data_IF_764925070258
#
_entry.id   IF_764925070258
#
_cell.length_a   1.000
_cell.length_b   1.000
_cell.length_c   1.000
_cell.angle_alpha   90.00
_cell.angle_beta   90.00
_cell.angle_gamma   90.00
#
_symmetry.space_group_name_H-M   'P 1'
#
loop_
_entity.id
_entity.type
_entity.pdbx_description
1 polymer ?
#
# COMPACT_ATOMS: atom_id res chain seq x y z
N UNK A 1 71.40 34.63 45.44
CA UNK A 1 70.35 34.44 46.09
C UNK A 1 69.08 35.40 45.55
N UNK A 2 67.83 35.15 44.86
CA UNK A 2 66.79 35.54 45.10
C UNK A 2 66.04 34.72 43.97
N UNK A 3 65.26 33.87 44.47
CA UNK A 3 64.09 32.86 43.72
C UNK A 3 62.64 33.98 43.17
N UNK A 4 62.68 34.39 42.24
CA UNK A 4 61.27 34.81 41.48
C UNK A 4 60.12 33.67 41.17
N UNK A 5 59.08 33.68 41.70
CA UNK A 5 58.45 32.36 41.32
C UNK A 5 57.36 33.57 40.06
N UNK A 6 57.55 32.31 39.13
CA UNK A 6 56.42 32.41 37.98
C UNK A 6 55.08 32.43 38.22
N UNK A 7 53.85 33.03 38.43
CA UNK A 7 52.62 32.58 38.12
C UNK A 7 52.09 32.21 36.95
N UNK A 8 51.91 31.04 36.42
CA UNK A 8 51.03 30.50 35.54
C UNK A 8 49.63 30.50 35.63
N UNK A 9 49.23 31.67 34.77
CA UNK A 9 47.51 31.26 34.56
C UNK A 9 46.96 30.90 34.06
N UNK A 10 46.21 29.78 34.36
CA UNK A 10 45.61 28.84 33.22
C UNK A 10 44.17 29.69 33.04
N UNK A 11 44.05 29.99 31.52
CA UNK A 11 42.86 30.33 31.34
C UNK A 11 41.84 28.96 30.81
N UNK A 12 41.20 28.55 31.50
CA UNK A 12 39.82 27.94 31.57
C UNK A 12 38.86 28.24 30.35
N UNK A 13 39.26 27.66 28.92
CA UNK A 13 38.28 28.05 27.54
C UNK A 13 37.11 26.92 28.16
N UNK A 14 35.75 27.61 28.29
CA UNK A 14 34.65 26.97 28.00
C UNK A 14 34.26 26.72 26.32
N UNK A 15 34.48 25.66 26.39
CA UNK A 15 34.06 25.08 25.20
C UNK A 15 32.02 24.74 25.03
N UNK A 16 31.18 25.16 24.58
CA UNK A 16 29.89 25.46 24.55
C UNK A 16 29.80 24.41 23.29
N UNK A 17 29.55 23.31 24.13
CA UNK A 17 29.09 22.21 22.90
C UNK A 17 27.78 22.33 22.59
N UNK A 18 27.62 22.78 21.25
CA UNK A 18 26.17 23.42 20.51
C UNK A 18 25.72 22.18 20.43
N UNK A 19 24.48 21.45 21.20
CA UNK A 19 24.45 19.85 20.47
C UNK A 19 23.66 20.06 19.48
N UNK A 20 23.85 19.43 18.26
CA UNK A 20 23.34 19.16 17.10
C UNK A 20 21.89 18.27 17.58
N UNK A 21 20.47 19.26 17.40
CA UNK A 21 19.88 18.68 17.91
C UNK A 21 19.43 17.48 16.02
N UNK A 22 18.72 16.57 16.55
CA UNK A 22 18.61 15.10 15.35
C UNK A 22 17.99 16.37 14.26
N UNK A 23 18.82 16.47 13.32
CA UNK A 23 17.60 17.29 12.13
C UNK A 23 17.18 15.96 11.48
N UNK A 24 16.10 16.65 11.83
CA UNK A 24 14.33 15.80 11.53
C UNK A 24 14.81 16.02 9.85
N UNK A 25 14.82 14.62 9.46
CA UNK A 25 15.00 14.75 7.53
C UNK A 25 13.41 15.40 7.51
N UNK A 26 13.52 16.12 6.55
CA UNK A 26 12.07 16.86 5.96
C UNK A 26 11.54 15.42 5.22
N UNK A 27 10.35 14.81 6.12
CA UNK A 27 9.45 14.21 5.53
C UNK A 27 8.55 14.52 5.05
N UNK A 28 8.67 15.56 4.51
CA UNK A 28 7.82 16.41 2.92
C UNK A 28 7.61 15.32 2.02
N UNK A 29 6.42 14.36 2.25
CA UNK A 29 5.65 13.99 1.52
C UNK A 29 4.89 14.40 0.19
N UNK A 30 4.40 16.01 0.50
CA UNK A 30 4.02 16.63 -0.92
C UNK A 30 4.81 17.93 -1.21
N UNK A 31 4.44 18.26 -2.75
CA UNK A 31 3.33 18.27 -3.41
C UNK A 31 3.14 16.42 -3.96
N UNK A 32 1.96 16.00 -4.12
CA UNK A 32 2.14 14.76 -4.28
C UNK A 32 1.15 14.21 -5.35
N UNK A 33 1.52 13.89 -6.92
CA UNK A 33 0.27 14.11 -7.63
C UNK A 33 -0.34 12.95 -7.80
N UNK A 34 -1.51 13.09 -8.07
CA UNK A 34 -3.00 12.18 -8.05
C UNK A 34 -3.87 12.06 -9.09
N UNK A 35 -4.82 11.38 -9.60
CA UNK A 35 -6.17 11.73 -10.68
C UNK A 35 -7.14 12.25 -9.54
N UNK A 36 -7.10 13.32 -9.96
CA UNK A 36 -8.81 13.98 -8.92
C UNK A 36 -9.78 13.71 -9.62
N UNK A 37 -11.30 12.48 -9.60
CA UNK A 37 -12.33 12.50 -10.01
C UNK A 37 -13.54 13.19 -10.14
N UNK A 38 -13.37 14.08 -9.21
CA UNK A 38 -14.13 15.16 -8.48
C UNK A 38 -15.27 15.89 -9.32
N UNK A 39 -14.74 16.03 -10.68
CA UNK A 39 -15.38 16.95 -11.89
C UNK A 39 -16.46 15.88 -12.71
N UNK A 40 -16.14 14.43 -12.53
CA UNK A 40 -16.66 13.18 -13.22
C UNK A 40 -15.78 12.89 -14.19
N UNK A 41 -14.63 13.50 -14.54
CA UNK A 41 -13.30 12.97 -15.16
C UNK A 41 -12.15 12.97 -14.81
N UNK A 42 -11.50 12.28 -15.22
CA UNK A 42 -9.68 11.76 -14.79
C UNK A 42 -8.89 13.74 -14.58
N UNK A 43 -8.54 14.24 -13.78
CA UNK A 43 -7.61 15.37 -13.67
C UNK A 43 -6.31 15.27 -13.10
N UNK A 44 -5.13 15.23 -13.33
CA UNK A 44 -4.05 15.09 -12.86
C UNK A 44 -3.57 16.75 -11.64
N UNK A 45 -3.58 16.29 -10.44
CA UNK A 45 -3.70 17.22 -9.68
C UNK A 45 -2.28 17.29 -8.56
N UNK A 46 -2.08 18.29 -7.80
CA UNK A 46 -1.53 18.14 -6.88
C UNK A 46 -1.68 17.99 -5.32
N UNK A 47 -1.45 17.02 -4.54
CA UNK A 47 -1.96 17.11 -3.00
C UNK A 47 -1.17 17.75 -2.10
N UNK A 48 -1.77 18.65 -1.39
CA UNK A 48 -0.69 19.28 -0.55
C UNK A 48 -1.58 19.19 0.63
N UNK A 49 -1.36 18.50 1.60
CA UNK A 49 -1.80 18.35 3.30
C UNK A 49 -2.73 19.62 4.17
N UNK A 50 -3.04 19.54 4.96
CA UNK A 50 -3.08 20.60 5.90
C UNK A 50 -1.74 20.43 6.81
N UNK A 51 -1.45 21.75 7.34
CA UNK A 51 -0.37 22.07 8.33
C UNK A 51 -0.52 21.10 9.43
N UNK A 52 -1.69 20.96 10.48
CA UNK A 52 -1.68 20.10 11.24
C UNK A 52 -3.35 20.31 11.79
N UNK A 53 -3.85 19.33 12.49
CA UNK A 53 -4.89 19.45 13.12
C UNK A 53 -5.37 20.80 14.10
N UNK A 54 -6.96 21.21 14.15
CA UNK A 54 -7.07 22.26 14.89
C UNK A 54 -6.86 21.34 16.37
N UNK A 55 -7.57 20.32 16.42
CA UNK A 55 -7.68 19.59 17.76
C UNK A 55 -7.45 17.84 17.92
N UNK A 56 -7.15 17.14 18.52
CA UNK A 56 -6.74 15.37 18.47
C UNK A 56 -8.03 15.01 18.15
N UNK A 57 -8.34 14.55 17.21
CA UNK A 57 -9.36 14.16 16.47
C UNK A 57 -9.32 12.81 16.89
N UNK A 58 -10.23 11.56 16.86
CA UNK A 58 -10.10 10.34 16.92
C UNK A 58 -10.59 9.59 15.70
N UNK A 59 -9.15 8.88 15.32
CA UNK A 59 -9.64 8.24 13.80
C UNK A 59 -9.89 6.97 14.09
N UNK A 60 -10.65 6.30 13.75
CA UNK A 60 -10.77 4.73 13.70
C UNK A 60 -9.86 4.27 12.16
N UNK A 61 -9.31 2.92 12.35
CA UNK A 61 -8.56 2.84 11.37
C UNK A 61 -8.92 0.94 11.24
N UNK A 62 -10.08 0.62 9.99
CA UNK A 62 -9.99 -0.51 9.88
C UNK A 62 -9.46 -0.97 8.64
N UNK A 63 -8.14 -2.26 8.55
CA UNK A 63 -7.55 -3.08 7.47
C UNK A 63 -7.83 -4.46 7.56
N UNK A 64 -7.73 -5.05 6.22
CA UNK A 64 -8.47 -6.59 6.09
C UNK A 64 -7.63 -7.12 7.30
N UNK A 65 -5.90 -6.95 6.80
CA UNK A 65 -5.27 -7.96 7.56
C UNK A 65 -3.33 -6.92 7.68
N UNK A 66 -2.73 -7.39 8.66
CA UNK A 66 -1.48 -6.56 9.02
C UNK A 66 -0.31 -7.82 7.98
N UNK A 67 -0.96 -9.15 7.29
CA UNK A 67 0.25 -10.20 7.20
C UNK A 67 1.40 -10.25 6.07
N UNK A 68 0.71 -9.13 5.17
CA UNK A 68 1.31 -8.56 4.11
C UNK A 68 2.29 -7.29 4.52
N UNK A 69 2.98 -7.11 3.91
CA UNK A 69 4.31 -5.72 3.98
C UNK A 69 3.78 -4.58 3.30
N UNK A 70 2.45 -4.67 2.46
CA UNK A 70 1.93 -4.23 2.05
C UNK A 70 0.83 -3.50 2.92
N UNK A 71 0.05 -3.91 3.45
CA UNK A 71 -0.76 -3.30 4.51
C UNK A 71 -0.22 -2.61 5.96
N UNK A 72 1.43 -2.94 5.86
CA UNK A 72 2.56 -2.32 6.75
C UNK A 72 2.94 -0.86 6.56
N UNK A 73 3.09 -1.06 4.91
CA UNK A 73 3.25 0.54 4.53
C UNK A 73 1.69 1.43 4.46
N UNK A 74 0.63 0.48 4.07
CA UNK A 74 -0.47 1.86 4.56
C UNK A 74 -0.72 2.17 5.96
N UNK A 75 -0.63 1.29 6.98
CA UNK A 75 -0.08 1.57 8.15
C UNK A 75 0.68 2.78 9.01
N UNK A 76 2.08 2.61 8.42
CA UNK A 76 3.26 3.85 8.15
C UNK A 76 2.73 4.77 7.57
N UNK A 77 1.81 4.93 6.57
CA UNK A 77 1.41 6.32 6.22
C UNK A 77 0.55 7.28 6.50
N UNK A 78 -0.29 5.87 7.74
CA UNK A 78 -1.41 6.25 8.28
C UNK A 78 -0.85 6.79 10.07
N UNK A 79 -0.03 6.00 10.04
CA UNK A 79 0.57 6.70 11.49
C UNK A 79 1.76 7.70 11.52
N UNK A 80 2.14 8.32 10.29
CA UNK A 80 2.96 8.76 10.26
C UNK A 80 2.43 10.55 10.21
N UNK A 81 1.25 10.05 9.45
CA UNK A 81 0.30 10.88 9.07
C UNK A 81 -0.65 11.62 10.57
N UNK A 82 -1.32 10.56 11.26
CA UNK A 82 -1.55 10.90 12.50
C UNK A 82 -0.54 11.88 13.21
N UNK A 83 0.54 11.41 13.78
CA UNK A 83 1.56 12.17 14.34
C UNK A 83 1.52 13.34 13.92
N UNK A 84 2.09 14.08 12.48
CA UNK A 84 1.88 14.86 11.83
C UNK A 84 1.07 15.78 12.04
N UNK A 85 -0.14 15.05 11.75
CA UNK A 85 -1.40 15.83 11.95
C UNK A 85 -1.62 16.54 13.69
N UNK A 86 -1.52 15.64 14.29
CA UNK A 86 -1.26 15.55 16.00
C UNK A 86 -3.03 15.04 16.09
N UNK A 87 -3.53 14.10 15.73
CA UNK A 87 -4.28 13.25 16.17
C UNK A 87 -4.12 11.95 16.72
N UNK A 88 -5.43 11.52 17.17
CA UNK A 88 -5.27 10.24 17.75
C UNK A 88 -5.72 9.14 16.66
N UNK A 89 -4.90 8.06 16.82
CA UNK A 89 -5.38 7.04 15.78
C UNK A 89 -5.88 5.93 16.42
N UNK A 90 -6.37 4.52 15.87
CA UNK A 90 -6.54 3.10 16.43
C UNK A 90 -6.97 2.70 15.22
N UNK A 91 -6.16 1.68 15.48
CA UNK A 91 -5.93 0.43 13.84
C UNK A 91 -6.54 -0.88 14.29
N UNK A 92 -7.65 -1.56 13.98
CA UNK A 92 -8.09 -2.64 14.04
C UNK A 92 -7.83 -3.08 12.78
N UNK A 93 -7.26 -4.98 12.53
CA UNK A 93 -7.82 -5.94 11.50
C UNK A 93 -8.65 -6.25 11.53
N UNK A 94 -8.90 -7.66 10.50
CA UNK A 94 -9.86 -8.49 10.34
C UNK A 94 -9.29 -9.75 10.55
N UNK A 95 -7.85 -9.84 10.04
CA UNK A 95 -7.17 -11.10 9.77
C UNK A 95 -7.05 -12.13 8.88
N UNK A 96 -7.70 -11.62 7.78
CA UNK A 96 -7.68 -11.61 6.40
C UNK A 96 -8.63 -11.65 5.53
N UNK A 97 -9.22 -12.00 4.26
CA UNK A 97 -10.16 -11.20 3.17
C UNK A 97 -11.36 -11.98 3.54
N UNK A 98 -10.74 -13.59 4.03
CA UNK A 98 -12.11 -14.49 4.45
C UNK A 98 -13.01 -14.02 5.77
N UNK A 99 -12.34 -13.00 6.73
CA UNK A 99 -13.17 -12.21 7.97
C UNK A 99 -13.97 -11.65 7.96
N UNK A 100 -14.32 -10.92 7.00
CA UNK A 100 -15.82 -9.55 6.76
C UNK A 100 -16.82 -9.93 7.81
N UNK A 101 -17.13 -11.06 8.37
CA UNK A 101 -17.90 -11.12 9.36
C UNK A 101 -17.50 -9.90 11.00
N UNK A 102 -15.60 -10.18 10.89
CA UNK A 102 -15.16 -9.43 11.97
C UNK A 102 -14.86 -7.76 11.67
N UNK A 103 -14.47 -7.62 10.37
CA UNK A 103 -14.93 -5.82 10.07
C UNK A 103 -15.83 -5.44 10.22
N UNK A 104 -17.11 -6.11 9.79
CA UNK A 104 -18.23 -6.12 10.07
C UNK A 104 -18.75 -4.66 11.60
N UNK A 105 -18.36 -6.20 12.70
CA UNK A 105 -17.77 -6.23 13.94
C UNK A 105 -17.50 -4.68 14.40
N UNK A 106 -16.32 -4.73 13.70
CA UNK A 106 -15.03 -3.87 13.65
C UNK A 106 -15.73 -2.33 13.15
N UNK A 107 -16.47 -2.33 11.76
CA UNK A 107 -16.68 -0.95 11.62
C UNK A 107 -18.23 -0.52 12.66
N UNK A 108 -19.12 -1.00 13.27
CA UNK A 108 -20.21 -1.42 13.70
C UNK A 108 -19.32 -0.05 15.53
N UNK A 109 -18.82 -1.61 15.86
CA UNK A 109 -17.47 -0.88 16.89
C UNK A 109 -16.78 0.39 17.19
N UNK A 110 -16.67 1.28 15.62
CA UNK A 110 -15.95 2.18 15.35
C UNK A 110 -17.11 3.41 15.20
N UNK A 111 -18.24 2.63 14.76
CA UNK A 111 -19.38 3.71 14.92
C UNK A 111 -19.99 3.84 15.76
N UNK A 112 -20.09 3.29 16.79
CA UNK A 112 -20.55 3.61 18.03
C UNK A 112 -19.92 3.87 19.15
N UNK A 113 -18.76 3.86 18.82
CA UNK A 113 -17.62 4.39 19.78
C UNK A 113 -16.82 5.63 19.17
N UNK A 114 -16.27 6.30 20.86
CA UNK A 114 -15.73 7.57 20.68
C UNK A 114 -14.39 8.09 19.89
N UNK A 115 -15.29 7.83 18.34
CA UNK A 115 -14.52 8.31 17.26
C UNK A 115 -15.20 9.21 16.16
N UNK A 116 -14.32 10.13 15.92
CA UNK A 116 -14.54 11.43 15.19
C UNK A 116 -15.26 10.65 13.73
N UNK A 117 -13.98 10.16 13.28
CA UNK A 117 -14.10 9.52 11.79
C UNK A 117 -13.45 8.06 11.51
N UNK A 118 -14.06 7.23 10.15
CA UNK A 118 -13.58 6.18 10.48
C UNK A 118 -12.68 6.18 8.75
N UNK A 119 -11.77 5.64 9.10
CA UNK A 119 -10.61 5.22 7.77
C UNK A 119 -11.02 3.83 7.69
N UNK A 120 -11.11 2.91 6.29
CA UNK A 120 -11.41 1.82 5.92
C UNK A 120 -10.46 1.89 4.71
N UNK A 121 -10.13 0.31 4.29
CA UNK A 121 -9.61 -0.29 3.81
C UNK A 121 -10.53 -1.64 3.26
N UNK A 122 -11.30 -1.77 2.72
CA UNK A 122 -12.69 -2.25 2.91
C UNK A 122 -12.15 -3.98 2.14
N UNK A 123 -12.52 -5.05 3.22
CA UNK A 123 -12.91 -6.72 2.53
C UNK A 123 -13.52 -6.65 1.34
N UNK A 124 -14.68 -6.26 1.61
CA UNK A 124 -15.57 -6.41 0.36
C UNK A 124 -16.56 -5.20 0.63
N UNK A 125 -16.47 -4.39 -1.10
CA UNK A 125 -16.89 -3.05 -0.78
C UNK A 125 -19.08 -3.60 -0.67
N UNK A 126 -19.48 -4.89 -1.57
CA UNK A 126 -20.73 -5.11 -1.18
C UNK A 126 -21.17 -5.65 -0.09
N UNK A 127 -19.80 -6.68 0.59
CA UNK A 127 -20.31 -6.87 1.74
C UNK A 127 -20.83 -5.72 3.09
N UNK A 128 -20.02 -4.58 2.45
CA UNK A 128 -20.18 -3.68 4.29
C UNK A 128 -20.65 -2.63 3.41
N UNK A 129 -21.91 -2.93 2.29
CA UNK A 129 -22.73 -1.25 2.17
C UNK A 129 -23.64 -0.90 2.79
N UNK A 130 -24.19 -1.89 3.92
CA UNK A 130 -25.01 -1.71 4.75
C UNK A 130 -24.22 -0.71 6.53
N UNK A 131 -23.08 -0.97 6.49
CA UNK A 131 -22.36 -0.37 7.44
C UNK A 131 -22.02 1.06 6.40
N UNK A 132 -21.90 0.94 5.44
CA UNK A 132 -21.47 2.53 4.53
C UNK A 132 -22.43 3.09 4.27
N UNK A 133 -23.74 2.90 4.66
CA UNK A 133 -24.85 3.65 4.29
C UNK A 133 -25.48 4.46 6.01
N UNK A 134 -25.10 2.72 7.45
CA UNK A 134 -25.01 3.20 8.22
C UNK A 134 -24.11 4.27 8.85
N UNK A 135 -22.86 4.40 8.44
CA UNK A 135 -21.68 5.62 8.63
C UNK A 135 -22.38 6.77 8.12
N UNK A 136 -22.58 6.99 6.93
CA UNK A 136 -23.55 8.35 6.11
C UNK A 136 -24.85 8.83 6.98
N UNK A 137 -25.17 7.85 7.45
CA UNK A 137 -26.59 8.30 8.06
C UNK A 137 -26.50 8.89 9.50
N UNK A 138 -24.91 8.29 9.75
CA UNK A 138 -24.86 9.06 10.90
C UNK A 138 -24.09 10.12 11.12
N UNK A 139 -23.66 10.91 10.17
CA UNK A 139 -22.77 11.84 9.80
C UNK A 139 -21.59 11.63 10.01
N UNK A 140 -20.83 10.63 10.11
CA UNK A 140 -19.63 10.08 10.99
C UNK A 140 -19.04 9.76 9.48
N UNK A 141 -17.76 10.93 9.03
CA UNK A 141 -17.00 10.99 8.01
C UNK A 141 -16.51 9.52 8.12
N UNK A 142 -16.74 8.99 6.23
CA UNK A 142 -16.31 7.49 5.92
C UNK A 142 -15.08 8.13 5.25
N UNK A 143 -13.95 7.57 5.08
CA UNK A 143 -12.85 7.54 4.08
C UNK A 143 -12.41 6.27 3.59
N UNK A 144 -12.63 5.51 2.88
CA UNK A 144 -12.10 4.82 2.05
C UNK A 144 -10.74 4.67 1.57
N UNK A 145 -10.06 3.64 1.94
CA UNK A 145 -8.58 4.07 1.25
C UNK A 145 -8.36 2.76 0.51
N UNK A 146 -7.22 2.04 -0.13
CA UNK A 146 -6.55 1.50 -1.05
C UNK A 146 -7.82 0.37 -1.29
N UNK A 147 -8.63 0.02 -1.14
CA UNK A 147 -9.53 -1.17 -1.94
C UNK A 147 -10.99 -0.16 -2.39
N UNK A 148 -11.23 -0.95 -3.35
CA UNK A 148 -12.06 -0.21 -3.78
C UNK A 148 -13.42 -0.05 -3.43
N UNK A 149 -14.34 0.87 -3.58
CA UNK A 149 -15.72 1.30 -3.64
C UNK A 149 -15.94 2.09 -4.71
N UNK A 150 -16.96 1.60 -5.38
CA UNK A 150 -17.68 1.60 -6.89
C UNK A 150 -18.95 2.45 -6.54
N UNK A 151 -19.93 1.61 -6.33
CA UNK A 151 -21.09 1.88 -6.25
C UNK A 151 -21.64 2.57 -4.60
N UNK A 152 -20.74 1.55 -3.25
CA UNK A 152 -21.38 2.40 -2.02
C UNK A 152 -21.21 3.71 -2.07
N UNK A 153 -21.81 4.35 -1.19
CA UNK A 153 -21.57 5.96 -0.57
C UNK A 153 -20.31 6.11 0.52
N UNK A 154 -19.61 6.50 0.18
CA UNK A 154 -18.79 6.88 1.70
C UNK A 154 -18.11 8.94 0.98
N UNK A 155 -17.53 9.20 2.28
CA UNK A 155 -17.52 10.71 2.32
C UNK A 155 -16.62 11.08 1.18
N UNK A 156 -15.20 9.93 1.33
CA UNK A 156 -14.12 10.15 0.35
C UNK A 156 -13.87 8.83 -0.07
N UNK A 157 -13.27 8.54 -1.32
CA UNK A 157 -12.23 7.68 -1.66
C UNK A 157 -11.07 7.94 -2.39
N UNK A 158 -9.83 7.23 -1.84
CA UNK A 158 -8.48 7.15 -2.19
C UNK A 158 -7.82 5.63 -2.44
N UNK A 159 -7.98 5.42 -3.54
CA UNK A 159 -7.63 4.26 -4.50
C UNK A 159 -6.46 4.49 -5.32
N UNK A 160 -6.19 3.31 -6.39
CA UNK A 160 -6.00 3.27 -7.76
C UNK A 160 -6.88 2.52 -8.73
N UNK A 161 -6.28 2.73 -9.91
CA UNK A 161 -6.85 2.12 -10.91
C UNK A 161 -6.14 0.63 -11.08
N UNK A 162 -6.75 -0.39 -10.68
CA UNK A 162 -6.37 -1.63 -10.62
C UNK A 162 -6.37 -2.22 -12.04
N UNK A 163 -7.08 -1.90 -12.70
CA UNK A 163 -6.97 -2.54 -13.89
C UNK A 163 -5.61 -2.10 -14.90
N UNK A 164 -5.74 -0.65 -14.79
CA UNK A 164 -4.32 -0.42 -15.54
C UNK A 164 -2.85 -0.75 -14.75
N UNK A 165 -3.45 -1.00 -13.58
CA UNK A 165 -1.75 -1.50 -13.23
C UNK A 165 -1.89 -3.29 -13.56
N UNK A 166 -2.86 -3.57 -13.71
CA UNK A 166 -2.91 -5.15 -14.20
C UNK A 166 -2.60 -4.52 -15.89
N UNK A 167 -2.82 -3.95 -16.69
CA UNK A 167 -2.22 -4.06 -17.56
C UNK A 167 -0.90 -3.67 -17.84
N UNK A 168 -0.25 -2.61 -17.12
CA UNK A 168 1.43 -2.24 -16.97
C UNK A 168 1.79 -3.35 -17.12
N UNK A 169 1.71 -4.13 -15.81
CA UNK A 169 2.61 -5.51 -15.58
C UNK A 169 2.27 -6.30 -17.16
N UNK A 170 1.37 -6.30 -17.61
CA UNK A 170 0.99 -6.99 -18.70
C UNK A 170 1.58 -6.75 -19.86
N UNK A 171 1.76 -5.70 -20.40
CA UNK A 171 2.80 -4.56 -21.19
C UNK A 171 3.82 -4.67 -21.01
N UNK A 172 4.23 -4.69 -19.63
CA UNK A 172 5.83 -5.05 -19.40
C UNK A 172 6.35 -6.44 -19.85
N UNK A 173 5.78 -7.61 -19.47
CA UNK A 173 5.52 -8.69 -19.63
C UNK A 173 5.79 -9.61 -21.03
N UNK A 174 4.69 -7.98 -21.74
CA UNK A 174 4.45 -8.64 -23.69
C UNK A 174 6.17 -8.23 -24.10
N UNK A 175 6.36 -6.83 -23.55
CA UNK A 175 7.78 -6.24 -24.12
C UNK A 175 9.44 -7.02 -23.75
N UNK A 176 9.40 -7.83 -22.33
CA UNK A 176 10.06 -8.60 -21.93
C UNK A 176 10.29 -9.59 -22.58
N UNK A 177 8.87 -10.32 -23.13
CA UNK A 177 8.91 -11.26 -23.44
C UNK A 177 9.51 -11.27 -25.03
N UNK A 178 8.77 -10.40 -25.68
CA UNK A 178 9.13 -10.14 -27.18
C UNK A 178 8.25 -11.07 -27.97
N UNK A 179 9.17 -12.26 -28.92
CA UNK A 179 8.66 -13.42 -29.39
C UNK A 179 8.55 -14.95 -28.63
N UNK A 180 9.26 -14.76 -27.35
CA UNK A 180 9.36 -16.05 -26.50
C UNK A 180 8.26 -16.45 -26.11
N UNK A 181 7.88 -17.76 -26.37
CA UNK A 181 6.86 -18.70 -25.90
C UNK A 181 6.32 -18.45 -24.39
N UNK A 182 5.42 -18.13 -23.75
CA UNK A 182 5.17 -18.06 -22.23
C UNK A 182 3.68 -18.80 -21.72
N UNK A 183 3.59 -19.76 -21.09
CA UNK A 183 2.62 -20.31 -20.48
C UNK A 183 2.62 -19.52 -19.37
N UNK A 184 1.32 -18.86 -18.89
CA UNK A 184 1.14 -17.68 -17.50
C UNK A 184 0.53 -18.43 -16.85
N UNK A 185 0.56 -18.85 -15.63
CA UNK A 185 -0.38 -19.49 -14.45
C UNK A 185 -0.13 -17.84 -13.85
N UNK A 186 -1.66 -17.34 -13.18
CA UNK A 186 -1.84 -16.34 -12.69
C UNK A 186 -2.66 -16.38 -11.07
N UNK A 187 -2.56 -15.76 -9.91
CA UNK A 187 -2.39 -15.83 -9.02
C UNK A 187 -3.30 -14.81 -8.45
N UNK A 188 -4.32 -13.98 -8.89
CA UNK A 188 -4.37 -12.76 -8.37
C UNK A 188 -4.89 -12.52 -7.30
N UNK A 189 -4.95 -13.31 -6.56
CA UNK A 189 -5.72 -13.06 -5.03
C UNK A 189 -6.94 -13.06 -4.71
N UNK A 190 -7.97 -12.71 -3.69
CA UNK A 190 -8.84 -13.73 -2.61
C UNK A 190 -10.03 -12.96 -3.76
N UNK A 191 -10.98 -13.85 -4.55
CA UNK A 191 -12.07 -13.68 -5.22
C UNK A 191 -12.86 -12.92 -4.35
N UNK A 192 -13.66 -11.98 -5.40
CA UNK A 192 -15.07 -10.80 -4.45
C UNK A 192 -14.08 -9.76 -3.53
N UNK A 193 -12.83 -9.64 -3.65
CA UNK A 193 -12.25 -8.42 -3.00
C UNK A 193 -12.28 -7.22 -4.23
N UNK A 194 -12.58 -7.88 -5.08
CA UNK A 194 -13.02 -6.21 -6.53
C UNK A 194 -11.67 -6.23 -7.40
N UNK A 195 -10.63 -5.87 -6.22
CA UNK A 195 -9.37 -5.60 -6.82
C UNK A 195 -8.16 -6.43 -7.48
N UNK A 196 -8.30 -8.19 -6.93
CA UNK A 196 -7.64 -9.05 -7.51
C UNK A 196 -8.62 -9.53 -9.20
N UNK A 197 -9.89 -9.35 -8.97
CA UNK A 197 -10.31 -9.46 -10.59
C UNK A 197 -9.92 -8.28 -11.33
N UNK A 198 -9.88 -7.11 -11.07
CA UNK A 198 -9.44 -5.73 -11.83
C UNK A 198 -8.04 -6.10 -11.97
N UNK A 199 -7.18 -6.14 -11.49
CA UNK A 199 -5.74 -6.93 -11.85
C UNK A 199 -5.82 -7.64 -12.84
N UNK A 200 -6.61 -8.88 -12.27
CA UNK A 200 -6.45 -9.98 -13.46
C UNK A 200 -7.20 -9.44 -14.95
N UNK A 201 -8.27 -8.57 -15.27
CA UNK A 201 -9.11 -7.92 -16.43
C UNK A 201 -7.66 -7.61 -16.99
N UNK A 202 -7.30 -6.45 -16.36
CA UNK A 202 -6.41 -5.74 -17.06
C UNK A 202 -4.99 -6.61 -17.36
N UNK A 203 -4.17 -7.32 -16.75
CA UNK A 203 -3.60 -8.10 -17.28
C UNK A 203 -3.84 -8.72 -18.71
N UNK A 204 -4.61 -9.91 -18.42
CA UNK A 204 -5.28 -10.33 -19.60
C UNK A 204 -6.26 -9.87 -20.37
N UNK A 205 -6.13 -8.40 -20.18
CA UNK A 205 -6.25 -7.43 -21.24
C UNK A 205 -5.15 -7.32 -22.28
N UNK A 206 -4.08 -6.93 -21.47
CA UNK A 206 -2.32 -6.58 -22.39
C UNK A 206 -1.95 -7.64 -22.94
N UNK A 207 -2.37 -8.89 -22.58
CA UNK A 207 -1.98 -10.25 -23.28
C UNK A 207 -2.60 -10.80 -24.20
N UNK A 208 -3.56 -10.14 -24.38
CA UNK A 208 -4.82 -10.71 -25.76
C UNK A 208 -3.97 -10.49 -26.70
N UNK A 209 -4.28 -11.39 -27.53
CA UNK A 209 -4.20 -11.69 -28.64
C UNK A 209 -2.46 -11.74 -29.36
N UNK A 210 -1.45 -11.87 -28.41
CA UNK A 210 -0.07 -12.56 -28.22
C UNK A 210 -0.02 -13.82 -28.16
N UNK A 211 0.10 -14.07 -29.86
CA UNK A 211 0.23 -15.65 -30.15
C UNK A 211 1.08 -16.70 -29.87
N UNK A 212 2.16 -15.88 -28.94
CA UNK A 212 3.49 -16.69 -27.81
C UNK A 212 3.26 -16.86 -26.81
N UNK A 213 1.53 -16.07 -26.70
CA UNK A 213 1.46 -16.13 -24.52
C UNK A 213 0.18 -17.07 -24.11
N UNK A 214 0.12 -18.23 -24.11
CA UNK A 214 -0.67 -19.20 -23.22
C UNK A 214 -1.59 -18.92 -22.12
N UNK A 215 -2.32 -18.29 -21.89
CA UNK A 215 -2.65 -17.96 -20.63
C UNK A 215 -3.58 -19.67 -19.69
N UNK A 216 -2.78 -19.58 -18.61
CA UNK A 216 -3.55 -21.09 -17.74
C UNK A 216 -4.89 -20.80 -17.19
N UNK A 217 -4.91 -22.12 -15.61
CA UNK A 217 -5.92 -21.47 -14.98
C UNK A 217 -5.63 -20.49 -13.88
N UNK A 218 -6.56 -19.89 -14.22
CA UNK A 218 -6.46 -18.51 -12.93
C UNK A 218 -6.67 -19.32 -11.31
N UNK A 219 -6.06 -18.94 -10.46
CA UNK A 219 -5.36 -19.17 -9.38
C UNK A 219 -6.37 -18.83 -8.13
N UNK A 220 -7.28 -18.22 -7.80
CA UNK A 220 -7.91 -17.54 -6.45
C UNK A 220 -7.48 -18.08 -5.03
N UNK A 221 -7.49 -17.48 -4.03
CA UNK A 221 -6.81 -17.66 -3.18
C UNK A 221 -6.89 -16.23 -1.71
N UNK A 222 -6.40 -16.49 -0.79
CA UNK A 222 -6.52 -15.52 0.55
C UNK A 222 -4.49 -14.90 -0.13
N UNK A 223 -4.50 -13.76 0.20
CA UNK A 223 -3.51 -12.79 -0.09
C UNK A 223 -2.33 -13.43 1.17
N UNK A 224 -2.12 -14.32 1.83
CA UNK A 224 -0.98 -14.86 2.81
C UNK A 224 -0.84 -15.79 1.52
N UNK A 225 0.49 -15.28 1.91
CA UNK A 225 1.83 -16.56 1.59
C UNK A 225 2.02 -18.21 1.54
N UNK A 226 1.46 -18.57 2.75
CA UNK A 226 1.05 -20.22 3.02
C UNK A 226 0.20 -20.39 2.20
N UNK A 227 -1.26 -19.58 1.89
CA UNK A 227 -2.26 -20.41 0.74
C UNK A 227 -1.47 -20.21 -0.47
N UNK A 228 -0.94 -18.98 -0.87
CA UNK A 228 -0.58 -18.62 -2.25
C UNK A 228 0.44 -19.60 -2.48
N UNK A 229 1.34 -20.93 -1.44
CA UNK A 229 2.18 -21.51 -1.90
C UNK A 229 1.51 -22.63 -2.18
N UNK A 230 0.79 -22.88 -1.57
CA UNK A 230 0.07 -24.42 -1.65
C UNK A 230 -0.64 -24.17 -3.64
N UNK A 231 -1.14 -22.93 -3.94
CA UNK A 231 -1.82 -22.94 -5.11
C UNK A 231 -0.45 -23.29 -5.81
N UNK A 232 0.38 -22.25 -6.06
CA UNK A 232 1.74 -22.27 -6.79
C UNK A 232 2.13 -23.88 -7.07
N UNK A 233 2.20 -24.35 -5.96
CA UNK A 233 2.95 -26.08 -6.10
C UNK A 233 1.94 -26.53 -6.72
N UNK A 234 0.69 -26.54 -6.69
CA UNK A 234 0.06 -27.39 -7.65
C UNK A 234 -0.06 -26.95 -8.65
N UNK A 235 0.23 -25.80 -9.13
CA UNK A 235 -0.09 -24.99 -10.94
C UNK A 235 1.20 -26.09 -10.95
N UNK A 236 2.16 -26.11 -10.54
CA UNK A 236 3.77 -26.40 -11.06
C UNK A 236 4.03 -28.04 -11.44
N UNK A 237 2.86 -28.77 -10.49
CA UNK A 237 2.65 -30.19 -10.99
C UNK A 237 1.56 -30.40 -11.94
N UNK A 238 0.26 -29.83 -12.02
CA UNK A 238 -0.62 -29.47 -12.67
C UNK A 238 -0.23 -29.20 -14.34
N UNK A 239 0.79 -28.21 -14.53
CA UNK A 239 2.00 -27.48 -15.19
C UNK A 239 2.86 -27.21 -15.39
N UNK A 240 3.89 -28.68 -15.98
CA UNK A 240 5.51 -28.57 -15.94
C UNK A 240 5.91 -27.69 -16.74
N UNK A 241 5.15 -27.23 -17.82
CA UNK A 241 5.90 -26.58 -18.66
C UNK A 241 5.20 -25.03 -18.25
N UNK A 242 4.59 -24.44 -17.32
CA UNK A 242 4.83 -23.39 -16.88
C UNK A 242 5.97 -22.36 -16.56
N UNK A 243 6.44 -21.54 -17.56
CA UNK A 243 6.98 -21.03 -17.34
C UNK A 243 7.25 -19.05 -16.90
N UNK A 244 5.98 -18.77 -16.72
CA UNK A 244 5.42 -17.29 -16.19
C UNK A 244 4.91 -17.41 -14.94
N UNK A 245 4.90 -16.81 -14.05
CA UNK A 245 3.59 -16.80 -12.53
C UNK A 245 4.07 -15.24 -12.41
N UNK A 246 2.71 -14.97 -12.71
CA UNK A 246 1.70 -13.57 -12.41
C UNK A 246 0.92 -13.71 -11.14
N UNK A 247 1.39 -12.50 -10.45
CA UNK A 247 0.15 -12.78 -9.39
C UNK A 247 0.48 -11.80 -8.02
N UNK A 248 -0.60 -11.75 -7.45
CA UNK A 248 -0.14 -10.91 -6.24
C UNK A 248 0.68 -11.29 -5.53
N UNK A 249 1.04 -9.68 -4.35
CA UNK A 249 2.97 -9.46 -4.05
C UNK A 249 2.75 -11.06 -2.96
N UNK A 250 2.15 -11.77 -2.46
CA UNK A 250 1.84 -12.82 -1.53
C UNK A 250 2.31 -14.00 -2.37
N UNK A 251 1.76 -14.39 -3.77
CA UNK A 251 2.12 -15.19 -4.61
C UNK A 251 3.07 -14.79 -5.40
N UNK A 252 3.84 -13.95 -5.66
CA UNK A 252 4.89 -13.55 -6.11
C UNK A 252 6.00 -14.19 -5.36
N UNK A 253 5.87 -13.98 -3.81
CA UNK A 253 7.15 -13.83 -2.83
C UNK A 253 7.10 -15.83 -2.58
N UNK A 254 5.79 -16.64 -2.90
CA UNK A 254 5.89 -17.55 -2.52
C UNK A 254 6.57 -18.02 -3.64
N UNK A 255 5.61 -17.83 -4.81
CA UNK A 255 7.32 -18.10 -6.60
C UNK A 255 8.58 -18.11 -5.93
N UNK A 256 8.89 -17.46 -5.56
CA UNK A 256 10.18 -16.88 -5.39
C UNK A 256 11.12 -18.11 -4.84
N UNK A 257 10.90 -18.31 -4.02
CA UNK A 257 10.61 -19.85 -2.95
C UNK A 257 10.47 -21.43 -3.28
N UNK A 258 9.27 -21.52 -4.21
CA UNK A 258 9.17 -22.32 -4.75
C UNK A 258 9.88 -22.97 -6.25
N UNK A 259 9.73 -22.13 -7.29
CA UNK A 259 10.71 -22.42 -8.24
C UNK A 259 12.30 -22.39 -8.00
N UNK A 260 12.52 -21.83 -6.71
CA UNK A 260 14.11 -22.68 -6.99
C UNK A 260 14.53 -23.47 -6.25
N UNK A 261 13.61 -23.78 -5.21
CA UNK A 261 13.45 -25.28 -4.52
C UNK A 261 13.40 -26.71 -5.64
N UNK A 262 12.54 -25.90 -6.76
CA UNK A 262 11.84 -26.84 -7.91
C UNK A 262 13.20 -26.82 -8.73
N UNK A 263 14.00 -26.39 -9.03
CA UNK A 263 15.54 -26.41 -9.57
C UNK A 263 14.99 -25.44 -11.09
N UNK A 264 13.42 -24.81 -11.16
CA UNK A 264 13.25 -24.19 -12.52
C UNK A 264 13.01 -22.66 -12.02
N UNK A 265 14.47 -22.14 -12.29
CA UNK A 265 14.93 -21.11 -12.47
C UNK A 265 14.79 -20.38 -13.69
N UNK A 266 14.11 -21.18 -14.43
CA UNK A 266 13.94 -20.08 -15.73
C UNK A 266 12.46 -20.00 -15.90
N UNK A 267 11.86 -19.79 -14.34
CA UNK A 267 10.46 -19.65 -14.78
C UNK A 267 10.36 -18.14 -14.34
N UNK A 268 9.65 -17.48 -15.31
CA UNK A 268 9.73 -15.57 -14.57
C UNK A 268 9.15 -15.43 -13.73
N UNK A 269 9.05 -14.69 -12.85
CA UNK A 269 7.86 -14.25 -12.06
C UNK A 269 7.83 -12.68 -11.63
N UNK A 270 6.62 -12.17 -11.47
CA UNK A 270 5.98 -10.87 -11.84
C UNK A 270 5.10 -10.65 -10.82
N UNK A 271 4.94 -9.76 -9.62
CA UNK A 271 3.83 -9.05 -9.26
C UNK A 271 2.74 -8.19 -9.64
N UNK A 272 1.82 -8.45 -9.33
CA UNK A 272 0.50 -7.68 -9.57
C UNK A 272 0.50 -6.17 -8.70
N UNK A 273 1.37 -6.16 -7.41
CA UNK A 273 1.75 -4.98 -6.31
C UNK A 273 2.68 -5.28 -5.80
N UNK A 274 3.23 -4.01 -5.23
CA UNK A 274 4.66 -4.10 -4.29
C UNK A 274 4.29 -4.32 -2.82
N UNK A 275 5.29 -5.08 -2.22
CA UNK A 275 5.49 -5.30 -1.16
C UNK A 275 6.72 -4.98 -1.05
N UNK A 276 7.84 -5.15 0.58
CA UNK A 276 9.23 -5.32 0.72
C UNK A 276 9.65 -6.20 0.79
N UNK A 277 9.22 -7.48 0.39
CA UNK A 277 9.72 -8.96 -0.25
C UNK A 277 9.85 -9.02 -1.73
N UNK A 278 8.64 -8.01 -2.34
CA UNK A 278 8.35 -7.80 -3.90
C UNK A 278 9.88 -6.64 -4.20
N UNK A 279 10.62 -5.67 -3.49
CA UNK A 279 11.84 -4.85 -3.58
C UNK A 279 12.83 -5.93 -3.46
N UNK A 280 12.83 -6.31 -2.52
CA UNK A 280 14.29 -7.15 -2.34
C UNK A 280 14.43 -8.35 -3.13
N UNK A 281 13.49 -9.11 -3.89
CA UNK A 281 13.38 -10.04 -4.39
C UNK A 281 13.62 -9.35 -6.31
N UNK A 282 13.60 -7.67 -6.33
CA UNK A 282 13.40 -7.23 -7.53
C UNK A 282 15.26 -6.99 -7.20
N UNK A 283 15.66 -6.71 -6.56
CA UNK A 283 16.95 -6.37 -6.20
C UNK A 283 18.19 -6.99 -6.62
N UNK A 284 17.82 -8.54 -5.95
CA UNK A 284 18.51 -9.75 -6.38
C UNK A 284 18.32 -10.19 -7.55
N UNK A 285 17.33 -9.85 -8.79
CA UNK A 285 16.88 -10.32 -10.24
C UNK A 285 16.04 -11.28 -10.12
N UNK A 286 15.36 -11.91 -9.01
CA UNK A 286 14.51 -13.39 -8.69
C UNK A 286 13.20 -12.73 -9.46
N UNK A 287 12.54 -11.54 -9.54
CA UNK A 287 11.22 -10.96 -10.28
C UNK A 287 11.99 -9.93 -11.34
N UNK A 288 10.56 -9.76 -12.09
CA UNK A 288 10.84 -8.90 -13.43
C UNK A 288 10.33 -7.46 -13.05
N UNK A 289 9.53 -7.38 -11.95
CA UNK A 289 9.25 -6.06 -11.69
C UNK A 289 7.65 -6.24 -10.95
N UNK A 290 7.36 -4.74 -10.77
CA UNK A 290 5.64 -5.12 -9.79
C UNK A 290 5.14 -3.58 -10.12
N UNK A 291 3.80 -3.25 -10.14
CA UNK A 291 3.26 -2.35 -10.44
C UNK A 291 2.82 -1.32 -8.76
N UNK A 292 3.48 -0.21 -8.82
CA UNK A 292 3.01 0.50 -7.38
C UNK A 292 1.65 1.05 -7.07
N UNK A 293 0.53 1.14 -6.45
CA UNK A 293 0.15 1.93 -5.63
C UNK A 293 -0.07 3.13 -5.10
N UNK A 294 1.37 3.43 -4.68
CA UNK A 294 1.92 4.21 -3.58
C UNK A 294 0.67 4.05 -2.29
N UNK A 295 0.94 2.72 -1.32
CA UNK A 295 0.25 2.43 -0.27
C UNK A 295 0.72 3.53 0.65
N UNK A 296 1.99 3.88 0.93
CA UNK A 296 2.69 5.22 1.93
C UNK A 296 1.51 6.27 1.88
N UNK A 297 1.28 6.92 0.79
CA UNK A 297 0.58 7.67 0.01
C UNK A 297 -0.78 7.73 0.38
N UNK A 298 -1.26 6.60 0.15
CA UNK A 298 -2.68 6.65 0.28
C UNK A 298 -3.03 6.43 1.51
N UNK A 299 -2.03 5.85 2.71
CA UNK A 299 -2.31 5.96 4.14
C UNK A 299 -2.41 7.58 4.51
N UNK A 300 -1.55 8.52 3.89
CA UNK A 300 -1.26 9.86 4.29
C UNK A 300 -2.02 10.59 3.91
N UNK A 301 -3.22 10.46 2.52
CA UNK A 301 -4.20 11.33 2.40
C UNK A 301 -5.37 11.06 2.86
N UNK A 302 -5.26 9.80 3.00
CA UNK A 302 -6.67 9.15 4.27
C UNK A 302 -6.87 10.00 5.50
N UNK A 303 -6.16 9.76 6.26
CA UNK A 303 -6.01 11.12 7.27
C UNK A 303 -6.24 12.22 7.31
N UNK A 304 -5.27 12.67 6.56
CA UNK A 304 -5.39 13.95 5.94
C UNK A 304 -7.55 14.73 5.80
N UNK A 305 -7.39 13.73 4.94
CA UNK A 305 -9.16 14.22 4.43
C UNK A 305 -9.67 13.68 5.32
N UNK A 306 -9.72 12.75 6.03
CA UNK A 306 -10.65 12.32 7.55
C UNK A 306 -10.13 13.85 8.13
N UNK A 307 -9.33 14.41 8.71
CA UNK A 307 -9.22 15.85 8.99
C UNK A 307 -10.13 16.91 8.52
N UNK A 308 -9.58 17.02 7.32
CA UNK A 308 -10.27 17.85 6.42
C UNK A 308 -11.98 18.00 6.17
N UNK A 309 -12.45 17.34 6.66
CA UNK A 309 -14.18 16.65 6.48
C UNK A 309 -13.84 17.21 8.00
N UNK A 310 -14.05 16.75 9.10
CA UNK A 310 -14.02 16.95 10.60
C UNK A 310 -13.95 18.29 10.75
N UNK A 311 -13.24 19.19 9.98
CA UNK A 311 -12.60 20.77 10.33
C UNK A 311 -13.02 21.59 8.97
N UNK A 312 -14.38 21.06 8.09
CA UNK A 312 -15.13 21.50 7.26
C UNK A 312 -14.16 22.39 6.28
N UNK A 313 -12.86 21.63 5.87
CA UNK A 313 -11.92 22.15 4.77
C UNK A 313 -12.41 21.40 3.71
N UNK A 314 -11.84 22.08 2.38
CA UNK A 314 -12.12 21.89 0.70
C UNK A 314 -11.23 20.13 1.41
N UNK A 315 -12.15 19.13 0.47
CA UNK A 315 -11.46 17.68 0.69
C UNK A 315 -11.64 17.35 -0.38
N UNK A 316 -10.91 16.21 -1.23
CA UNK A 316 -11.35 15.44 -2.82
C UNK A 316 -11.93 14.29 -2.39
N UNK A 317 -13.25 14.17 -2.90
CA UNK A 317 -14.40 13.23 -2.60
C UNK A 317 -13.54 11.60 -3.67
N UNK A 318 -13.20 11.69 -4.19
CA UNK A 318 -12.56 11.04 -5.15
C UNK A 318 -11.12 11.06 -5.97
N UNK A 319 -10.19 10.43 -5.47
CA UNK A 319 -8.76 10.18 -5.86
C UNK A 319 -8.41 8.94 -6.19
N UNK A 320 -7.47 8.96 -6.95
CA UNK A 320 -6.64 7.64 -7.20
C UNK A 320 -4.89 8.05 -7.78
N UNK A 321 -4.16 7.35 -7.06
CA UNK A 321 -2.77 7.38 -6.93
C UNK A 321 -3.04 6.92 -8.66
N UNK A 322 -1.75 7.85 -8.95
CA UNK A 322 -1.15 7.52 -10.12
C UNK A 322 -0.13 5.89 -10.49
N UNK A 323 -0.76 5.02 -10.79
CA UNK A 323 0.47 3.87 -10.90
C UNK A 323 1.41 4.00 -11.85
N UNK A 324 2.48 3.40 -11.23
CA UNK A 324 3.86 3.22 -12.11
C UNK A 324 3.98 1.68 -12.00
N UNK A 325 4.85 1.12 -13.23
CA UNK A 325 5.33 -0.32 -13.45
C UNK A 325 6.24 0.22 -12.81
N UNK A 326 7.08 -0.76 -11.63
CA UNK A 326 8.36 -0.50 -11.18
C UNK A 326 9.26 -1.76 -11.69
N UNK A 327 10.18 -1.68 -12.17
CA UNK A 327 11.54 -2.73 -12.62
C UNK A 327 12.95 -2.34 -12.27
N UNK A 328 14.09 -2.63 -12.55
CA UNK A 328 15.01 -2.30 -11.85
C UNK A 328 15.41 -1.62 -12.47
N UNK A 329 15.56 -1.14 -14.08
CA UNK A 329 15.41 -0.30 -14.96
C UNK A 329 14.82 1.47 -14.57
N UNK A 330 14.07 1.05 -13.58
CA UNK A 330 13.33 2.69 -13.64
C UNK A 330 13.34 2.90 -11.74
N UNK A 331 13.87 2.38 -10.95
CA UNK A 331 13.67 2.13 -9.47
C UNK A 331 14.30 3.37 -9.01
N UNK A 332 14.92 3.45 -9.61
CA UNK A 332 15.85 5.16 -9.22
C UNK A 332 15.23 5.75 -9.21
N UNK A 333 13.84 6.03 -10.32
CA UNK A 333 13.17 7.16 -10.59
C UNK A 333 12.01 7.50 -9.51
N UNK A 334 11.97 6.46 -8.53
CA UNK A 334 10.43 6.30 -7.80
C UNK A 334 11.27 6.65 -6.39
N UNK A 335 9.64 7.49 -5.92
CA UNK A 335 10.27 8.03 -4.71
C UNK A 335 9.54 6.72 -4.05
N UNK A 336 10.24 5.96 -3.58
CA UNK A 336 10.08 4.63 -2.49
C UNK A 336 9.66 4.93 -1.33
N UNK A 337 9.60 6.25 -0.49
CA UNK A 337 9.11 6.76 0.52
C UNK A 337 7.52 6.85 0.62
N UNK A 338 6.88 7.09 -0.59
CA UNK A 338 5.60 7.00 -0.55
C UNK A 338 5.37 5.79 -0.92
N UNK A 339 6.01 4.26 -1.65
CA UNK A 339 5.82 2.89 -1.81
C UNK A 339 5.86 2.12 -0.50
N UNK A 340 6.72 2.11 -0.04
CA UNK A 340 7.68 0.94 1.07
C UNK A 340 7.56 1.72 2.73
N UNK A 341 7.18 1.37 3.74
CA UNK A 341 7.53 1.38 5.08
C UNK A 341 9.05 1.46 5.27
N UNK A 342 9.69 2.08 6.26
CA UNK A 342 11.09 1.91 6.60
C UNK A 342 11.41 -0.04 7.22
N UNK A 343 12.69 -0.43 6.25
CA UNK A 343 12.54 -1.94 6.55
C UNK A 343 12.41 -2.26 7.92
N UNK A 344 12.97 -1.71 9.13
CA UNK A 344 12.25 -1.50 10.71
C UNK A 344 11.08 -1.34 11.37
N UNK A 345 10.36 -0.43 10.40
CA UNK A 345 9.08 -0.23 10.73
C UNK A 345 8.40 -1.53 11.06
N UNK A 346 7.67 -1.28 12.19
CA UNK A 346 6.51 -2.49 12.64
C UNK A 346 5.02 -1.81 12.64
N UNK A 347 3.89 -2.83 12.30
CA UNK A 347 2.66 -1.92 13.16
C UNK A 347 2.45 -1.56 13.89
N UNK A 348 1.59 -0.61 13.97
CA UNK A 348 1.22 0.47 15.19
C UNK A 348 -0.45 0.50 14.99
N UNK A 349 -0.61 0.18 16.00
CA UNK A 349 -1.95 -0.05 16.21
C UNK A 349 -2.87 1.21 17.36
N UNK A 350 -1.89 1.82 17.68
CA UNK A 350 -2.44 3.25 18.20
C UNK A 350 -1.65 4.43 18.30
N UNK A 351 -1.62 5.34 18.04
CA UNK A 351 -1.02 6.44 18.10
C UNK A 351 -1.92 7.39 18.79
N UNK A 352 -1.02 8.25 20.16
CA UNK A 352 -1.89 9.04 20.75
C UNK A 352 -1.13 10.71 20.31
N UNK A 353 -1.93 11.54 20.22
CA UNK A 353 -1.87 13.04 19.88
C UNK A 353 -1.05 13.49 20.81
N UNK A 354 0.49 14.23 21.20
CA UNK A 354 1.52 15.00 22.07
C UNK A 354 0.26 15.62 22.75
#
# INVERSE_FOLDING_TARGET
MKYGRLLAGAVVGATALVGAGPIMADNKWWPAKYYNFDSGSSQVAEYVPLEKASKPWNICVLFPHMKDTFWVAVDYGVVEEAKRMGVNMTLYQAGGYENLPKQLSQFDDCLSGNFDAIVIGPISEAGLDKQFAKGVASGKPIISTVNPVAKSTVTSKMTVDFTTMGEQTGQYLVEYLKDKSAKVGTFPGPSGSGWAEAFLDGFKKAVKGKSNITMLDDKFGDSGVAVQLGLIQNALQAYPDMNVIWGCAPAAEAAVGTVAQAGKRDVLIMSSYENQAMLDALNKGEILGFATQYPVLQGRIAIDTAVRVLEKKEYVKSAKAIPDMIAKSNLDKINMSLVLAPADFKAVYSVKAP
#
